data_IF_344122239274
#
_entry.id   IF_344122239274
#
_cell.length_a   1.000
_cell.length_b   1.000
_cell.length_c   1.000
_cell.angle_alpha   90.00
_cell.angle_beta   90.00
_cell.angle_gamma   90.00
#
_symmetry.space_group_name_H-M   'P 1'
#
loop_
_entity.id
_entity.type
_entity.pdbx_description
1 polymer ?
#
# COMPACT_ATOMS: atom_id res chain seq x y z
N UNK A 1 21.03 -19.33 -46.97
CA UNK A 1 20.71 -20.32 -47.11
C UNK A 1 21.76 -21.27 -45.76
N UNK A 2 20.81 -21.01 -44.59
CA UNK A 2 19.05 -20.99 -44.62
C UNK A 2 19.41 -22.71 -43.42
N UNK A 3 19.44 -22.64 -42.24
CA UNK A 3 19.22 -24.03 -41.48
C UNK A 3 19.53 -23.19 -40.13
N UNK A 4 18.32 -22.80 -39.41
CA UNK A 4 18.39 -22.92 -38.40
C UNK A 4 17.53 -24.01 -37.78
N UNK A 5 18.27 -25.04 -36.93
CA UNK A 5 17.93 -26.02 -36.22
C UNK A 5 16.45 -25.87 -35.67
N UNK A 6 15.60 -26.79 -35.71
CA UNK A 6 14.45 -27.20 -34.98
C UNK A 6 14.53 -28.10 -33.73
N UNK A 7 14.68 -26.98 -32.89
CA UNK A 7 15.00 -28.04 -31.50
C UNK A 7 13.50 -28.85 -31.33
N UNK A 8 13.03 -29.80 -31.68
CA UNK A 8 11.92 -30.87 -31.39
C UNK A 8 11.99 -30.98 -29.77
N UNK A 9 11.62 -30.25 -28.97
CA UNK A 9 11.40 -30.45 -27.68
C UNK A 9 10.32 -30.99 -27.61
N UNK A 10 10.05 -32.68 -27.76
CA UNK A 10 9.14 -33.38 -27.22
C UNK A 10 8.77 -34.02 -25.60
N UNK A 11 8.00 -33.19 -25.24
CA UNK A 11 8.10 -33.41 -23.55
C UNK A 11 6.34 -33.63 -23.86
N UNK A 12 5.85 -34.50 -24.18
CA UNK A 12 4.38 -35.02 -23.39
C UNK A 12 4.39 -35.51 -22.06
N UNK A 13 4.79 -34.50 -20.95
CA UNK A 13 4.54 -35.00 -19.76
C UNK A 13 2.95 -34.37 -19.23
N UNK A 14 2.62 -36.01 -19.11
CA UNK A 14 0.68 -35.64 -18.73
C UNK A 14 0.63 -34.94 -17.15
N UNK A 15 0.36 -33.76 -17.10
CA UNK A 15 0.44 -32.79 -15.74
C UNK A 15 -1.23 -33.30 -15.15
N UNK A 16 -1.08 -34.28 -14.24
CA UNK A 16 -2.22 -34.53 -13.17
C UNK A 16 -2.86 -33.40 -12.69
N UNK A 17 -4.05 -33.06 -13.58
CA UNK A 17 -4.97 -31.58 -13.20
C UNK A 17 -4.13 -30.32 -13.16
N UNK A 18 -2.84 -30.16 -13.21
CA UNK A 18 -2.61 -28.50 -13.04
C UNK A 18 -1.08 -28.23 -13.43
N UNK A 19 -0.81 -27.53 -14.52
CA UNK A 19 0.17 -26.95 -15.42
C UNK A 19 1.42 -26.10 -13.86
N UNK A 20 2.35 -25.94 -14.12
CA UNK A 20 2.97 -25.49 -13.46
C UNK A 20 2.60 -23.93 -13.86
N UNK A 21 2.89 -22.82 -12.59
CA UNK A 21 2.65 -21.44 -13.44
C UNK A 21 3.60 -20.77 -14.62
N UNK A 22 5.36 -21.27 -14.08
CA UNK A 22 6.11 -20.98 -14.99
C UNK A 22 5.98 -21.27 -16.48
N UNK A 23 4.96 -22.69 -16.79
CA UNK A 23 4.85 -23.37 -17.81
C UNK A 23 3.81 -22.49 -18.65
N UNK A 24 2.64 -22.14 -17.51
CA UNK A 24 1.55 -20.89 -18.14
C UNK A 24 2.23 -19.46 -18.38
N UNK A 25 3.18 -18.82 -17.51
CA UNK A 25 3.34 -17.79 -17.87
C UNK A 25 4.57 -18.16 -19.43
N UNK A 26 5.53 -18.50 -19.44
CA UNK A 26 6.21 -18.92 -20.26
C UNK A 26 5.11 -18.62 -21.76
N UNK A 27 4.63 -19.80 -21.57
CA UNK A 27 3.31 -20.45 -22.98
C UNK A 27 2.52 -18.74 -23.21
N UNK A 28 2.26 -18.09 -22.40
CA UNK A 28 1.26 -16.76 -22.47
C UNK A 28 2.09 -15.60 -22.83
N UNK A 29 3.42 -15.56 -22.62
CA UNK A 29 4.91 -14.32 -22.73
C UNK A 29 5.14 -14.30 -24.68
N UNK A 30 5.27 -15.78 -25.11
CA UNK A 30 5.27 -16.58 -26.39
C UNK A 30 4.34 -15.69 -27.34
N UNK A 31 3.17 -16.33 -26.93
CA UNK A 31 1.78 -15.68 -27.64
C UNK A 31 1.80 -14.13 -27.48
N UNK A 32 1.92 -13.37 -26.66
CA UNK A 32 1.63 -12.24 -26.58
C UNK A 32 3.01 -11.45 -27.20
N UNK A 33 4.22 -11.88 -27.62
CA UNK A 33 4.90 -11.66 -28.46
C UNK A 33 4.98 -11.46 -29.61
N UNK A 34 3.91 -12.46 -30.05
CA UNK A 34 3.73 -12.88 -31.60
C UNK A 34 4.47 -13.72 -31.90
N UNK A 35 5.59 -15.06 -31.45
CA UNK A 35 6.64 -15.60 -31.77
C UNK A 35 5.88 -17.18 -32.47
N UNK A 36 4.27 -17.38 -31.59
CA UNK A 36 3.61 -18.33 -31.79
C UNK A 36 2.17 -18.18 -31.75
N UNK A 37 1.24 -18.68 -33.01
CA UNK A 37 -0.37 -18.15 -32.72
C UNK A 37 -0.73 -19.41 -32.06
N UNK A 38 -1.94 -19.22 -31.26
CA UNK A 38 -2.07 -20.19 -30.45
C UNK A 38 -2.45 -21.77 -30.32
N UNK A 39 -2.67 -21.81 -31.98
CA UNK A 39 -2.63 -22.93 -33.06
C UNK A 39 -1.10 -23.56 -32.65
N UNK A 40 -0.43 -23.00 -33.34
CA UNK A 40 1.59 -23.54 -32.91
C UNK A 40 1.84 -23.68 -31.84
N UNK A 41 1.05 -22.56 -31.06
CA UNK A 41 1.41 -23.46 -29.51
C UNK A 41 1.34 -24.40 -28.76
N UNK A 42 -0.03 -24.63 -29.13
CA UNK A 42 -0.85 -26.00 -28.92
C UNK A 42 0.12 -27.13 -29.47
N UNK A 43 0.50 -27.23 -31.09
CA UNK A 43 1.14 -28.57 -31.08
C UNK A 43 2.52 -28.32 -30.49
N UNK A 44 3.30 -27.20 -30.27
CA UNK A 44 4.33 -26.92 -30.15
C UNK A 44 4.72 -28.11 -28.22
N UNK A 45 3.88 -27.50 -27.56
CA UNK A 45 3.81 -27.61 -26.31
C UNK A 45 2.88 -29.00 -25.59
N UNK A 46 2.24 -29.70 -27.11
CA UNK A 46 1.22 -30.30 -26.51
C UNK A 46 0.63 -30.48 -25.42
N UNK A 47 -0.25 -29.35 -25.40
CA UNK A 47 -1.18 -28.53 -24.99
C UNK A 47 -3.06 -28.28 -25.48
N UNK A 48 -3.68 -28.43 -24.70
CA UNK A 48 -4.73 -28.56 -25.61
C UNK A 48 -5.36 -26.55 -25.84
N UNK A 49 -5.65 -26.66 -26.97
CA UNK A 49 -5.88 -24.97 -27.56
C UNK A 49 -6.94 -24.21 -26.15
N UNK A 50 -7.74 -25.15 -25.77
CA UNK A 50 -8.83 -24.64 -25.08
C UNK A 50 -7.86 -24.52 -23.95
N UNK A 51 -7.13 -24.57 -23.05
CA UNK A 51 -6.20 -24.67 -22.48
C UNK A 51 -5.78 -23.48 -22.65
N UNK A 52 -4.71 -23.35 -23.32
CA UNK A 52 -4.03 -22.36 -24.06
C UNK A 52 -5.00 -20.94 -23.88
N UNK A 53 -5.89 -20.87 -25.06
CA UNK A 53 -6.89 -19.62 -24.62
C UNK A 53 -7.37 -19.27 -23.37
N UNK A 54 -7.30 -20.36 -22.36
CA UNK A 54 -8.32 -19.54 -21.21
C UNK A 54 -7.32 -18.63 -20.02
N UNK A 55 -5.54 -19.70 -20.56
CA UNK A 55 -4.35 -18.87 -20.03
C UNK A 55 -4.51 -17.44 -20.43
N UNK A 56 -4.40 -17.44 -21.85
CA UNK A 56 -4.81 -16.02 -22.50
C UNK A 56 -5.43 -14.92 -22.00
N UNK A 57 -7.17 -15.41 -21.78
CA UNK A 57 -8.03 -14.65 -21.49
C UNK A 57 -7.63 -14.26 -19.91
N UNK A 58 -7.39 -15.31 -19.03
CA UNK A 58 -7.21 -15.30 -17.79
C UNK A 58 -6.03 -13.71 -17.39
N UNK A 59 -4.73 -14.05 -18.29
CA UNK A 59 -3.76 -13.15 -18.29
C UNK A 59 -4.35 -11.31 -19.15
N UNK A 60 -5.23 -11.70 -19.83
CA UNK A 60 -5.72 -10.06 -20.19
C UNK A 60 -6.26 -9.89 -19.07
N UNK A 61 -7.36 -10.33 -18.65
CA UNK A 61 -8.34 -10.07 -17.36
C UNK A 61 -7.50 -9.56 -16.75
N UNK A 62 -6.39 -9.94 -15.90
CA UNK A 62 -5.49 -9.61 -14.94
C UNK A 62 -5.10 -8.46 -15.40
N UNK A 63 -4.26 -8.43 -16.57
CA UNK A 63 -3.67 -7.19 -17.06
C UNK A 63 -4.34 -6.04 -17.53
N UNK A 64 -5.92 -6.05 -17.78
CA UNK A 64 -6.89 -5.07 -17.51
C UNK A 64 -7.14 -4.79 -16.21
N UNK A 65 -7.12 -5.74 -15.61
CA UNK A 65 -7.89 -5.26 -13.87
C UNK A 65 -6.31 -4.30 -13.32
N UNK A 66 -5.13 -5.09 -13.54
CA UNK A 66 -3.86 -4.11 -13.20
C UNK A 66 -3.77 -2.80 -14.00
N UNK A 67 -4.58 -2.64 -15.70
CA UNK A 67 -4.17 -1.32 -15.51
C UNK A 67 -5.47 -0.10 -15.19
N UNK A 68 -6.51 -0.47 -14.39
CA UNK A 68 -7.74 0.16 -14.13
C UNK A 68 -7.06 0.47 -12.77
N UNK A 69 -6.80 -0.07 -11.62
CA UNK A 69 -6.32 -0.30 -10.86
C UNK A 69 -5.16 0.70 -10.54
N UNK A 70 -4.21 1.01 -11.48
CA UNK A 70 -3.47 1.95 -12.16
C UNK A 70 -3.49 3.31 -12.33
N UNK A 71 -4.72 3.40 -13.23
CA UNK A 71 -5.04 4.33 -13.52
C UNK A 71 -5.87 5.17 -11.95
N UNK A 72 -6.55 4.38 -11.35
CA UNK A 72 -6.98 4.99 -10.20
C UNK A 72 -6.14 5.14 -9.06
N UNK A 73 -5.02 5.17 -9.26
CA UNK A 73 -3.98 5.38 -8.28
C UNK A 73 -3.12 6.71 -8.94
N UNK A 74 -3.27 6.69 -10.27
CA UNK A 74 -2.21 8.12 -10.94
C UNK A 74 -3.37 9.16 -11.40
N UNK A 75 -5.01 8.94 -11.01
CA UNK A 75 -5.70 10.19 -11.11
C UNK A 75 -6.10 10.58 -9.82
N UNK A 76 -5.75 10.11 -8.71
CA UNK A 76 -5.78 10.92 -7.42
C UNK A 76 -4.10 12.11 -6.71
N UNK A 77 -3.50 12.18 -7.45
CA UNK A 77 -2.28 12.97 -6.82
C UNK A 77 -3.08 13.85 -6.49
N UNK A 78 -4.16 14.50 -6.90
CA UNK A 78 -4.11 15.94 -6.86
C UNK A 78 -4.87 16.64 -5.61
N UNK A 79 -5.75 15.39 -5.28
CA UNK A 79 -6.39 15.42 -4.04
C UNK A 79 -5.90 15.09 -2.75
N UNK A 80 -4.84 14.33 -2.85
CA UNK A 80 -4.20 13.90 -1.58
C UNK A 80 -3.11 14.93 -1.45
N UNK A 81 -2.41 15.78 -1.96
CA UNK A 81 -1.22 16.45 -1.59
C UNK A 81 -1.73 17.59 -1.23
N UNK A 82 -3.53 17.90 -1.68
CA UNK A 82 -4.51 19.24 -0.85
C UNK A 82 -5.33 18.89 0.66
N UNK A 83 -4.86 17.38 0.67
CA UNK A 83 -5.46 16.95 1.85
C UNK A 83 -4.07 16.56 3.01
N UNK A 84 -3.15 16.50 2.77
CA UNK A 84 -1.59 16.67 3.33
C UNK A 84 -1.64 17.48 3.52
N UNK A 85 -1.03 18.46 2.50
CA UNK A 85 -1.12 19.98 3.13
C UNK A 85 -2.16 20.44 4.27
N UNK A 86 -3.93 20.05 4.17
CA UNK A 86 -4.28 20.71 5.59
C UNK A 86 -4.00 19.85 6.86
N UNK A 87 -3.70 18.60 6.60
CA UNK A 87 -3.28 17.92 7.94
C UNK A 87 -2.51 18.49 8.37
N UNK A 88 -0.76 18.90 7.51
CA UNK A 88 -0.04 19.46 8.22
C UNK A 88 -0.40 20.64 9.20
N UNK A 89 -0.67 21.33 8.18
CA UNK A 89 -1.48 22.80 8.77
C UNK A 89 -1.93 22.39 10.30
N UNK A 90 -3.49 21.92 10.15
CA UNK A 90 -3.63 21.36 11.44
C UNK A 90 -2.65 21.17 12.75
N UNK A 91 -1.45 19.87 12.17
CA UNK A 91 -0.76 19.18 13.22
C UNK A 91 0.05 20.70 13.89
N UNK A 92 0.70 21.48 13.26
CA UNK A 92 1.02 22.76 13.37
C UNK A 92 0.41 23.77 14.39
N UNK A 93 -0.30 23.82 13.90
CA UNK A 93 -1.57 24.68 14.20
C UNK A 93 -1.84 24.17 16.07
N UNK A 94 -2.43 22.74 15.99
CA UNK A 94 -2.77 21.94 17.45
C UNK A 94 -1.10 22.13 18.58
N UNK A 95 -0.01 21.83 17.55
CA UNK A 95 1.39 21.64 18.69
C UNK A 95 1.88 23.30 19.00
N UNK A 96 1.30 24.07 18.44
CA UNK A 96 1.43 25.21 18.79
C UNK A 96 0.43 25.83 20.05
N UNK A 97 -0.79 25.05 19.69
CA UNK A 97 -1.95 25.68 20.89
C UNK A 97 -1.36 24.60 22.24
N UNK A 98 -0.49 23.59 22.12
CA UNK A 98 -0.29 23.05 23.31
C UNK A 98 1.06 23.39 23.82
N UNK A 99 2.18 23.91 22.92
CA UNK A 99 2.90 24.67 23.68
C UNK A 99 2.32 26.10 24.25
N UNK A 100 1.64 26.54 23.98
CA UNK A 100 1.01 28.04 24.23
C UNK A 100 0.13 27.56 25.90
N UNK A 101 -0.22 26.50 26.18
CA UNK A 101 -1.02 25.94 27.19
C UNK A 101 -0.13 25.13 28.08
N UNK A 102 0.76 24.68 27.75
CA UNK A 102 2.05 24.05 28.72
C UNK A 102 3.03 25.16 29.30
N UNK A 103 3.08 26.36 28.26
CA UNK A 103 4.02 27.78 28.83
C UNK A 103 2.76 28.08 30.17
N UNK A 104 1.42 28.56 29.76
CA UNK A 104 0.95 28.89 30.90
C UNK A 104 0.51 28.35 32.14
N UNK A 105 0.66 27.16 31.91
CA UNK A 105 0.48 26.20 32.82
C UNK A 105 1.86 26.19 34.14
N UNK A 106 3.13 26.09 33.36
CA UNK A 106 4.10 26.48 33.96
C UNK A 106 4.77 27.94 34.44
N UNK A 107 3.84 28.93 33.90
CA UNK A 107 3.89 30.36 34.59
C UNK A 107 2.94 30.43 35.73
N UNK A 108 1.60 29.88 35.51
CA UNK A 108 0.81 29.72 36.63
C UNK A 108 1.84 29.09 37.94
N UNK A 109 1.91 27.64 37.81
CA UNK A 109 2.70 27.02 38.56
C UNK A 109 3.97 27.75 39.48
N UNK A 110 4.93 28.87 38.82
CA UNK A 110 5.55 29.16 39.25
C UNK A 110 5.25 30.77 39.76
N UNK A 111 4.03 31.29 39.34
CA UNK A 111 3.74 32.39 40.29
C UNK A 111 2.96 31.79 41.12
N UNK A 112 2.07 30.64 41.19
CA UNK A 112 1.87 30.08 43.09
C UNK A 112 2.89 29.84 43.79
N UNK A 113 4.44 29.35 43.09
CA UNK A 113 5.34 28.99 44.27
C UNK A 113 6.00 30.64 44.65
N UNK A 114 6.04 31.71 43.70
CA UNK A 114 7.01 32.87 44.04
C UNK A 114 6.25 33.49 45.27
N UNK A 115 4.42 33.65 44.78
CA UNK A 115 3.85 34.11 45.98
C UNK A 115 3.36 33.24 47.34
N UNK A 116 3.76 31.74 47.04
CA UNK A 116 4.21 31.04 48.37
C UNK A 116 5.29 31.70 49.38
N UNK A 117 6.03 32.06 48.43
CA UNK A 117 7.41 32.68 49.41
C UNK A 117 7.32 33.66 49.86
N UNK A 118 6.84 34.62 48.81
CA UNK A 118 6.71 36.45 49.42
C UNK A 118 5.93 36.53 50.56
N UNK A 119 4.76 35.63 50.11
CA UNK A 119 3.55 36.41 51.33
C UNK A 119 3.81 35.30 52.36
N UNK A 120 4.36 34.33 52.41
CA UNK A 120 4.72 32.91 53.49
C UNK A 120 2.90 32.14 53.90
N UNK A 121 2.39 32.14 52.66
CA UNK A 121 1.02 31.88 53.09
C UNK A 121 1.44 30.62 52.05
N UNK A 122 0.40 29.37 52.48
CA UNK A 122 0.18 28.66 51.59
C UNK A 122 -1.02 28.25 50.89
N UNK A 123 -0.91 28.21 49.38
CA UNK A 123 -1.79 28.59 48.58
C UNK A 123 -2.38 27.13 47.99
N UNK A 124 -1.35 26.39 47.96
CA UNK A 124 -1.67 25.10 47.46
C UNK A 124 -2.03 23.84 48.79
N UNK A 125 -3.63 23.22 48.26
CA UNK A 125 -3.71 22.24 49.40
C UNK A 125 -2.89 21.03 49.21
N UNK A 126 -2.51 20.62 50.68
CA UNK A 126 -1.96 19.42 50.59
C UNK A 126 -2.59 18.10 50.47
N UNK A 127 -1.82 16.90 50.13
CA UNK A 127 -2.73 16.00 49.48
C UNK A 127 -3.08 15.48 50.36
N UNK A 128 -4.21 14.90 50.51
CA UNK A 128 -4.74 14.31 51.67
C UNK A 128 -5.89 15.12 51.82
N UNK A 129 -5.82 16.65 52.26
CA UNK A 129 -7.08 17.47 52.97
C UNK A 129 -8.42 16.95 52.27
N UNK A 130 -9.03 16.44 53.96
CA UNK A 130 -11.04 15.92 53.11
C UNK A 130 -11.48 17.63 52.81
N UNK A 131 -11.66 17.11 51.33
CA UNK A 131 -12.85 18.31 50.67
C UNK A 131 -13.81 18.64 51.51
N UNK A 132 -14.37 19.91 51.63
CA UNK A 132 -15.46 20.27 52.58
C UNK A 132 -16.92 20.18 51.41
N UNK A 133 -17.25 19.36 51.97
CA UNK A 133 -18.58 18.94 51.51
C UNK A 133 -19.54 20.77 51.54
N UNK A 134 -19.71 21.18 50.52
CA UNK A 134 -20.69 22.40 50.52
C UNK A 134 -21.90 21.39 50.75
#
# INVERSE_FOLDING_TARGET
>A
MGKLTEQKTNQSKTYGNSYPLSVKQKVVSEIKSGAFSNRSAAKRYGISRNTINSWVIEDSLLTFKLSNLREEVMAKPVEQETVVKKLNKQVIELQKALEKANLKLETLETLIKVSEQDLKIKIRKKSGAKQSKL
#
